data_IF_751545564208
#
_entry.id   IF_751545564208
#
_cell.length_a   1.000
_cell.length_b   1.000
_cell.length_c   1.000
_cell.angle_alpha   90.00
_cell.angle_beta   90.00
_cell.angle_gamma   90.00
#
_symmetry.space_group_name_H-M   'P 1'
#
loop_
_entity.id
_entity.type
_entity.pdbx_description
1 polymer ?
#
# COMPACT_ATOMS: atom_id res chain seq x y z
N UNK A 1 16.58 -8.95 5.90
CA UNK A 1 16.59 -7.28 5.42
C UNK A 1 16.27 -6.49 4.32
N UNK A 2 17.51 -6.28 3.44
CA UNK A 2 17.78 -6.06 2.32
C UNK A 2 16.98 -5.78 1.49
N UNK A 3 16.22 -7.39 0.84
CA UNK A 3 15.30 -7.45 0.01
C UNK A 3 14.20 -6.71 0.37
N UNK A 4 13.64 -6.85 1.30
CA UNK A 4 12.22 -6.55 1.81
C UNK A 4 12.27 -5.03 1.92
N UNK A 5 13.18 -4.24 2.44
CA UNK A 5 13.52 -2.90 2.26
C UNK A 5 13.58 -2.71 1.09
N UNK A 6 13.97 -3.16 -0.17
CA UNK A 6 13.67 -2.80 -1.48
C UNK A 6 11.98 -3.15 -2.35
N UNK A 7 11.79 -4.41 -2.05
CA UNK A 7 10.50 -4.58 -2.38
C UNK A 7 9.53 -3.77 -1.83
N UNK A 8 9.43 -3.07 -0.45
CA UNK A 8 8.73 -2.23 -0.20
C UNK A 8 9.07 -0.80 -0.47
N UNK A 9 9.96 -0.20 -0.80
CA UNK A 9 10.38 1.12 -1.46
C UNK A 9 10.02 1.31 -2.85
N UNK A 10 9.64 0.19 -3.41
CA UNK A 10 9.09 0.22 -4.85
C UNK A 10 7.64 0.08 -4.34
N UNK A 11 6.92 -1.01 -3.78
CA UNK A 11 5.45 -0.91 -3.44
C UNK A 11 4.99 0.39 -3.21
N UNK A 12 5.49 1.65 -2.29
CA UNK A 12 4.95 2.67 -2.18
C UNK A 12 4.83 3.78 -3.19
N UNK A 13 5.44 3.32 -4.70
CA UNK A 13 5.05 4.16 -5.84
C UNK A 13 4.69 3.06 -6.62
N UNK A 14 4.69 2.19 -6.41
CA UNK A 14 3.74 1.12 -7.46
C UNK A 14 2.40 1.02 -7.76
N UNK A 15 1.46 1.86 -7.68
CA UNK A 15 0.25 1.89 -7.74
C UNK A 15 0.47 3.20 -8.84
N UNK A 16 1.69 4.18 -8.80
CA UNK A 16 1.59 4.99 -9.53
C UNK A 16 2.26 4.93 -11.07
N UNK A 17 3.43 3.55 -10.83
CA UNK A 17 3.58 2.88 -11.80
C UNK A 17 2.73 2.55 -12.68
N UNK A 18 1.59 1.60 -11.92
CA UNK A 18 0.55 1.42 -12.96
C UNK A 18 0.00 2.43 -13.39
N UNK A 19 -0.33 3.86 -12.87
CA UNK A 19 -1.01 4.39 -13.37
C UNK A 19 -0.44 5.51 -14.69
N UNK A 20 0.77 5.45 -14.55
CA UNK A 20 1.88 5.56 -15.63
C UNK A 20 1.96 4.78 -16.65
N UNK A 21 1.65 3.31 -16.90
CA UNK A 21 1.73 1.84 -17.78
C UNK A 21 0.70 2.18 -18.51
N UNK A 22 -0.58 2.10 -17.27
CA UNK A 22 -2.12 1.95 -18.22
C UNK A 22 -2.91 3.61 -18.14
N UNK A 23 -3.04 3.71 -19.45
CA UNK A 23 -3.57 4.94 -19.75
C UNK A 23 -5.48 4.56 -19.12
N UNK A 24 -6.18 3.82 -19.35
CA UNK A 24 -7.18 3.96 -18.59
C UNK A 24 -7.39 4.17 -17.10
N UNK A 25 -5.84 3.89 -16.28
CA UNK A 25 -6.51 4.25 -14.98
C UNK A 25 -6.80 6.16 -14.42
N UNK A 26 -6.33 6.65 -15.48
CA UNK A 26 -6.86 8.31 -15.51
C UNK A 26 -7.65 8.78 -16.04
N UNK A 27 -8.09 9.04 -15.07
CA UNK A 27 -9.18 9.70 -14.94
C UNK A 27 -8.81 11.48 -15.68
N UNK A 28 -9.97 11.55 -16.98
CA UNK A 28 -10.32 13.03 -17.30
C UNK A 28 -10.02 14.12 -16.41
N UNK A 29 -11.27 14.50 -15.79
CA UNK A 29 -11.54 15.04 -14.79
C UNK A 29 -11.70 14.78 -12.89
N UNK A 30 -10.86 15.90 -12.16
CA UNK A 30 -11.53 15.46 -10.91
C UNK A 30 -12.62 15.70 -10.25
N UNK A 31 -12.83 14.72 -10.01
CA UNK A 31 -14.36 14.59 -9.81
C UNK A 31 -15.00 14.71 -7.91
N UNK A 32 -15.33 15.35 -7.74
CA UNK A 32 -15.74 15.33 -6.31
C UNK A 32 -16.07 13.72 -5.03
N UNK A 33 -16.03 13.57 -4.15
CA UNK A 33 -16.69 12.17 -3.92
C UNK A 33 -18.30 12.22 -4.03
N UNK A 34 -18.91 12.97 -3.80
CA UNK A 34 -20.31 13.90 -3.55
C UNK A 34 -21.10 12.96 -5.20
N UNK A 35 -20.22 13.77 -5.94
CA UNK A 35 -20.64 13.96 -7.52
C UNK A 35 -20.02 12.86 -8.65
N UNK A 36 -19.74 11.84 -7.75
CA UNK A 36 -19.40 10.67 -8.62
C UNK A 36 -20.40 9.95 -9.10
N UNK A 37 -20.76 9.86 -10.95
CA UNK A 37 -21.80 8.95 -11.69
C UNK A 37 -21.79 7.14 -11.07
N UNK A 38 -22.05 6.84 -9.96
CA UNK A 38 -21.83 5.25 -9.35
C UNK A 38 -22.91 4.47 -10.18
N UNK A 39 -24.34 5.39 -10.17
CA UNK A 39 -25.20 4.28 -11.65
C UNK A 39 -25.26 4.15 -13.07
N UNK A 40 -24.31 5.38 -13.12
CA UNK A 40 -24.04 5.62 -14.36
C UNK A 40 -22.84 4.82 -14.77
N UNK A 41 -22.23 4.75 -14.21
CA UNK A 41 -20.60 3.73 -14.07
C UNK A 41 -21.16 2.22 -14.10
N UNK A 42 -21.98 1.86 -13.18
CA UNK A 42 -22.88 0.13 -12.76
C UNK A 42 -23.26 -0.30 -14.52
N UNK A 43 -24.55 0.97 -14.80
CA UNK A 43 -25.12 0.67 -15.33
C UNK A 43 -24.53 0.26 -17.27
N UNK A 44 -23.65 1.60 -17.61
CA UNK A 44 -23.00 1.34 -18.66
C UNK A 44 -21.81 0.01 -18.48
N UNK A 45 -21.36 -0.32 -17.54
CA UNK A 45 -20.63 -1.42 -17.41
C UNK A 45 -21.45 -2.63 -17.10
N UNK A 46 -22.60 -3.10 -17.29
CA UNK A 46 -23.67 -3.93 -17.12
C UNK A 46 -24.54 -3.90 -18.78
N UNK A 47 -24.10 -3.22 -19.21
CA UNK A 47 -24.68 -3.42 -20.74
C UNK A 47 -23.41 -3.22 -21.60
N UNK A 48 -22.24 -3.43 -21.56
CA UNK A 48 -21.43 -3.29 -22.19
C UNK A 48 -20.68 -5.14 -22.16
N UNK A 49 -20.59 -5.47 -20.55
CA UNK A 49 -19.90 -6.81 -20.23
C UNK A 49 -21.30 -7.52 -19.13
N UNK A 50 -22.26 -7.68 -19.96
CA UNK A 50 -23.64 -8.50 -19.18
C UNK A 50 -23.21 -9.78 -18.73
N UNK A 51 -22.43 -10.60 -19.10
CA UNK A 51 -21.93 -11.60 -18.86
C UNK A 51 -20.89 -11.84 -17.45
N UNK A 52 -20.25 -10.79 -17.77
CA UNK A 52 -18.85 -10.55 -15.89
C UNK A 52 -19.94 -10.18 -14.97
N UNK A 53 -19.28 -10.76 -13.88
CA UNK A 53 -19.74 -10.93 -12.40
C UNK A 53 -18.92 -9.44 -11.82
N UNK A 54 -19.67 -8.73 -11.94
CA UNK A 54 -18.84 -7.04 -11.00
C UNK A 54 -19.03 -7.49 -9.52
N UNK A 55 -18.08 -7.89 -8.79
CA UNK A 55 -17.71 -8.09 -7.20
C UNK A 55 -17.96 -6.22 -6.57
N UNK A 56 -17.69 -5.21 -7.64
CA UNK A 56 -17.59 -3.76 -6.45
C UNK A 56 -16.84 -2.60 -7.48
N UNK A 57 -17.75 -1.47 -6.98
CA UNK A 57 -16.99 -0.46 -7.88
C UNK A 57 -15.98 -0.05 -6.66
N UNK A 58 -15.02 0.46 -6.80
CA UNK A 58 -13.94 1.63 -6.33
C UNK A 58 -13.85 2.47 -6.27
N UNK A 59 -13.86 3.71 -5.34
CA UNK A 59 -12.39 4.64 -5.85
C UNK A 59 -11.20 4.76 -5.07
N UNK A 60 -10.31 4.48 -5.52
CA UNK A 60 -9.17 5.30 -5.26
C UNK A 60 -9.01 6.43 -4.56
N UNK A 61 -8.22 6.58 -3.22
CA UNK A 61 -8.41 7.76 -2.45
C UNK A 61 -7.77 9.21 -3.69
N UNK A 62 -6.80 9.05 -4.47
CA UNK A 62 -6.28 10.23 -5.01
C UNK A 62 -7.77 10.08 -6.10
N UNK A 63 -7.39 11.77 -6.68
CA UNK A 63 -8.43 11.89 -7.65
C UNK A 63 -8.13 11.65 -9.02
N UNK A 64 -7.05 11.65 -9.39
CA UNK A 64 -6.83 11.92 -11.04
C UNK A 64 -6.87 10.23 -10.92
N UNK A 65 -7.53 8.95 -10.55
CA UNK A 65 -7.51 8.16 -10.97
C UNK A 65 -9.13 7.82 -11.14
N UNK A 66 -9.33 7.05 -11.98
CA UNK A 66 -10.58 6.34 -12.52
C UNK A 66 -10.93 5.70 -11.44
N UNK A 67 -12.91 4.76 -11.53
CA UNK A 67 -13.21 4.09 -10.63
C UNK A 67 -12.62 2.84 -11.38
N UNK A 68 -12.31 2.13 -10.18
CA UNK A 68 -11.97 0.54 -10.34
C UNK A 68 -13.21 0.03 -10.39
N UNK A 69 -13.19 -0.88 -11.15
CA UNK A 69 -14.54 -1.96 -11.09
C UNK A 69 -13.49 -3.53 -10.96
N UNK A 70 -14.20 -4.03 -10.04
CA UNK A 70 -13.63 -5.61 -9.89
C UNK A 70 -14.32 -6.51 -10.35
N UNK A 71 -13.85 -6.97 -11.52
CA UNK A 71 -14.72 -8.30 -11.94
C UNK A 71 -14.33 -9.60 -12.45
N UNK A 72 -15.33 -10.91 -12.71
CA UNK A 72 -14.75 -12.21 -12.45
C UNK A 72 -15.45 -12.13 -14.40
N UNK A 73 -14.58 -12.42 -15.28
CA UNK A 73 -14.83 -12.69 -16.58
C UNK A 73 -16.05 -14.11 -16.63
N UNK A 74 -16.78 -14.52 -17.76
CA UNK A 74 -17.03 -16.01 -17.98
C UNK A 74 -15.84 -17.41 -17.78
N UNK A 75 -14.67 -16.84 -18.27
CA UNK A 75 -14.13 -17.63 -18.08
C UNK A 75 -12.98 -18.20 -16.62
N UNK A 76 -13.26 -17.31 -15.86
CA UNK A 76 -12.90 -17.49 -14.25
C UNK A 76 -11.46 -16.83 -14.30
N UNK A 77 -11.48 -15.37 -14.50
CA UNK A 77 -10.70 -14.74 -14.70
C UNK A 77 -10.64 -13.42 -13.87
N UNK A 78 -10.25 -13.02 -12.79
CA UNK A 78 -10.02 -11.72 -12.39
C UNK A 78 -9.81 -10.42 -13.11
N UNK A 79 -10.62 -9.24 -13.51
CA UNK A 79 -10.49 -8.00 -14.21
C UNK A 79 -10.59 -6.98 -13.46
N UNK A 80 -9.82 -6.23 -13.93
CA UNK A 80 -10.32 -4.25 -13.43
C UNK A 80 -10.91 -3.85 -14.48
N UNK A 81 -12.07 -3.26 -14.46
CA UNK A 81 -12.45 -2.02 -15.65
C UNK A 81 -12.58 -0.76 -14.90
N UNK A 82 -12.07 0.10 -16.18
CA UNK A 82 -12.07 1.68 -15.45
C UNK A 82 -13.30 1.98 -16.46
N UNK A 83 -13.84 2.86 -15.76
CA UNK A 83 -14.66 4.28 -15.92
C UNK A 83 -14.29 5.47 -15.19
N UNK A 84 -14.65 6.48 -15.99
CA UNK A 84 -14.43 7.70 -15.76
C UNK A 84 -15.53 8.11 -14.45
N UNK A 85 -15.27 8.70 -13.52
CA UNK A 85 -16.09 8.99 -12.35
C UNK A 85 -17.11 10.13 -12.48
N UNK A 86 -17.07 11.35 -13.77
CA UNK A 86 -17.62 11.81 -13.50
C UNK A 86 -19.54 11.89 -14.40
N UNK A 87 -19.37 10.57 -15.55
CA UNK A 87 -20.17 10.10 -16.35
C UNK A 87 -20.39 8.55 -16.71
N UNK A 88 -19.11 7.97 -15.72
CA UNK A 88 -19.22 6.53 -15.80
C UNK A 88 -19.25 5.71 -17.34
N UNK A 89 -18.42 7.01 -17.58
CA UNK A 89 -18.11 5.81 -19.16
C UNK A 89 -16.54 5.28 -19.22
N UNK A 90 -16.80 4.06 -19.72
CA UNK A 90 -15.71 3.29 -19.90
C UNK A 90 -14.72 3.53 -20.66
N UNK A 91 -13.31 3.12 -20.22
CA UNK A 91 -12.44 3.31 -20.37
C UNK A 91 -11.31 2.65 -20.66
N UNK A 92 -11.49 1.15 -20.66
CA UNK A 92 -10.83 0.08 -20.69
C UNK A 92 -10.66 -1.00 -19.52
N UNK A 93 -10.10 -1.84 -19.99
CA UNK A 93 -9.80 -3.39 -18.80
C UNK A 93 -8.51 -3.51 -18.69
N UNK A 94 -8.14 -3.48 -18.05
CA UNK A 94 -6.29 -3.83 -17.23
C UNK A 94 -6.74 -5.25 -16.53
N UNK A 95 -5.58 -6.09 -16.30
CA UNK A 95 -5.27 -7.51 -15.71
C UNK A 95 -5.44 -6.92 -14.56
N UNK A 96 -5.54 -8.25 -13.59
CA UNK A 96 -5.56 -8.28 -12.14
C UNK A 96 -4.20 -8.47 -11.53
N UNK A 97 -3.50 -8.84 -12.42
CA UNK A 97 -1.90 -8.97 -12.46
C UNK A 97 -1.04 -7.41 -12.71
N UNK A 98 -0.60 -6.57 -11.78
CA UNK A 98 -0.10 -5.32 -11.97
C UNK A 98 1.08 -5.11 -10.85
N UNK A 99 2.24 -4.11 -11.18
CA UNK A 99 3.19 -4.05 -10.98
C UNK A 99 2.87 -3.50 -9.25
N UNK A 100 1.84 -2.76 -8.97
CA UNK A 100 1.07 -2.65 -7.28
C UNK A 100 1.19 -4.08 -6.62
N UNK A 101 0.40 -5.04 -7.43
CA UNK A 101 0.04 -6.47 -6.72
C UNK A 101 1.35 -6.83 -6.70
N UNK A 102 1.72 -7.17 -7.21
CA UNK A 102 3.76 -7.80 -7.70
C UNK A 102 4.57 -6.95 -6.38
N UNK A 103 4.38 -6.29 -6.05
CA UNK A 103 5.81 -5.14 -4.73
C UNK A 103 5.02 -5.43 -3.83
N UNK A 104 3.47 -5.20 -3.67
CA UNK A 104 3.04 -5.29 -2.27
C UNK A 104 2.97 -6.80 -1.43
N UNK A 105 2.49 -7.99 -2.88
CA UNK A 105 2.41 -9.07 -2.48
C UNK A 105 4.28 -9.78 -2.19
N UNK A 106 5.27 -9.34 -2.70
CA UNK A 106 6.77 -9.34 -2.63
C UNK A 106 7.28 -9.23 -1.40
N UNK A 107 6.71 -7.89 -1.09
CA UNK A 107 6.75 -7.26 0.49
C UNK A 107 6.48 -8.17 1.41
N UNK A 108 5.02 -7.97 1.27
CA UNK A 108 4.54 -8.66 2.66
C UNK A 108 4.43 -9.60 3.02
N UNK A 109 4.75 -10.98 1.65
CA UNK A 109 4.37 -12.39 1.90
C UNK A 109 5.32 -13.16 1.14
N UNK A 110 6.69 -12.02 0.45
CA UNK A 110 7.51 -13.21 -0.14
C UNK A 110 6.62 -13.79 -1.98
N UNK A 111 5.71 -13.08 -1.99
CA UNK A 111 5.30 -14.54 -3.20
C UNK A 111 4.33 -15.57 -2.65
N UNK A 112 4.58 -15.89 -1.50
CA UNK A 112 4.28 -17.14 -0.47
C UNK A 112 2.48 -16.92 -0.03
N UNK A 113 2.17 -17.61 0.53
CA UNK A 113 0.95 -18.52 0.92
C UNK A 113 0.93 -17.33 2.00
N UNK A 114 -0.52 -16.48 2.30
CA UNK A 114 -0.12 -15.61 3.62
C UNK A 114 -0.18 -16.02 5.25
N UNK A 115 -0.41 -17.07 5.67
CA UNK A 115 0.16 -18.00 6.74
C UNK A 115 1.39 -17.83 6.78
N UNK A 116 2.27 -18.45 5.83
CA UNK A 116 3.55 -18.50 5.78
C UNK A 116 4.43 -17.20 5.44
N UNK A 117 4.17 -16.20 5.02
CA UNK A 117 4.80 -15.48 4.28
C UNK A 117 4.70 -14.07 5.13
N UNK A 118 4.14 -13.75 5.71
CA UNK A 118 3.65 -12.92 6.31
C UNK A 118 4.26 -13.01 8.14
N UNK A 119 3.96 -14.23 8.35
CA UNK A 119 5.01 -14.36 9.84
C UNK A 119 6.75 -14.65 9.84
N UNK A 120 7.36 -14.46 8.28
CA UNK A 120 8.66 -14.62 8.13
C UNK A 120 8.54 -13.12 7.95
N UNK A 121 7.83 -12.37 6.84
CA UNK A 121 8.55 -11.05 6.93
C UNK A 121 8.39 -9.96 8.06
N UNK A 122 7.26 -10.19 8.53
CA UNK A 122 7.37 -9.32 10.22
C UNK A 122 8.15 -10.03 11.53
N UNK A 123 8.41 -11.09 11.45
CA UNK A 123 9.69 -11.87 11.97
C UNK A 123 10.97 -10.49 11.68
N UNK A 124 11.08 -10.03 10.85
CA UNK A 124 12.41 -9.30 10.80
C UNK A 124 12.28 -7.83 10.90
N UNK A 125 11.05 -7.95 12.01
CA UNK A 125 11.13 -6.79 13.33
C UNK A 125 12.07 -6.70 13.78
N UNK A 126 12.39 -8.03 14.19
CA UNK A 126 13.55 -8.34 15.62
C UNK A 126 14.60 -7.46 15.85
N UNK A 127 15.27 -8.20 14.00
CA UNK A 127 16.62 -7.88 14.00
C UNK A 127 16.77 -6.54 13.95
N UNK A 128 15.23 -5.89 13.09
CA UNK A 128 15.30 -4.63 12.78
C UNK A 128 15.60 -3.33 14.10
N UNK A 129 14.43 -3.81 15.40
CA UNK A 129 14.85 -3.42 16.57
C UNK A 129 16.17 -3.58 17.33
N UNK A 130 16.45 -4.76 17.45
CA UNK A 130 17.75 -5.01 17.68
C UNK A 130 19.22 -3.89 17.07
N UNK A 131 18.84 -3.57 15.86
CA UNK A 131 19.83 -2.60 14.73
C UNK A 131 20.00 -1.30 15.96
N UNK A 132 18.10 -0.87 15.71
CA UNK A 132 17.96 0.32 16.29
C UNK A 132 18.07 1.02 17.49
N UNK A 133 18.27 -0.36 18.67
CA UNK A 133 18.66 0.08 20.45
C UNK A 133 20.10 -0.40 20.24
N UNK A 134 20.84 -0.88 19.22
CA UNK A 134 22.14 -0.91 19.33
C UNK A 134 22.83 0.42 18.47
N UNK A 135 21.53 1.30 17.95
CA UNK A 135 22.35 2.70 17.28
C UNK A 135 22.60 3.52 18.29
N UNK A 136 21.36 3.98 19.03
CA UNK A 136 21.06 4.48 20.03
C UNK A 136 22.08 4.25 21.15
N UNK A 137 22.34 2.96 21.45
CA UNK A 137 23.30 2.86 22.53
C UNK A 137 25.01 3.30 22.17
N UNK A 138 25.12 2.77 20.61
CA UNK A 138 26.26 3.23 20.46
C UNK A 138 26.53 4.55 20.25
N UNK A 139 25.93 5.45 19.21
CA UNK A 139 25.46 6.67 19.67
C UNK A 139 25.24 7.79 20.49
N UNK A 140 26.02 7.67 21.37
CA UNK A 140 25.56 8.45 22.59
C UNK A 140 25.42 9.95 22.46
N UNK A 141 24.02 10.85 23.02
CA UNK A 141 23.84 11.66 22.67
C UNK A 141 23.52 11.76 21.46
N UNK A 142 22.65 11.14 20.88
CA UNK A 142 22.28 10.93 19.49
C UNK A 142 21.46 12.03 18.71
N UNK A 143 20.82 12.63 19.68
CA UNK A 143 19.90 14.01 19.55
C UNK A 143 20.56 15.36 19.44
N UNK A 144 21.80 15.30 20.00
CA UNK A 144 22.79 16.24 19.30
C UNK A 144 23.39 16.00 17.67
N UNK A 145 22.75 14.87 17.36
CA UNK A 145 22.96 14.76 15.60
C UNK A 145 22.69 14.93 14.72
N UNK A 146 20.90 15.57 14.41
CA UNK A 146 20.31 15.96 13.68
C UNK A 146 20.42 16.52 12.97
N UNK A 147 21.12 17.84 13.24
CA UNK A 147 21.80 19.18 12.48
C UNK A 147 22.96 18.81 12.00
N UNK A 148 23.55 18.34 12.54
CA UNK A 148 25.30 18.06 12.37
C UNK A 148 25.53 17.67 10.68
N UNK A 149 26.34 18.52 10.38
CA UNK A 149 26.80 18.32 8.71
C UNK A 149 27.83 17.22 8.79
N UNK A 150 27.09 16.23 7.67
CA UNK A 150 28.49 15.52 7.35
C UNK A 150 29.98 16.15 6.82
N UNK A 151 31.05 15.98 7.46
CA UNK A 151 32.49 16.20 6.68
C UNK A 151 32.70 16.21 4.96
N UNK A 152 32.47 16.31 4.04
CA UNK A 152 32.21 16.61 2.80
C UNK A 152 34.27 16.42 1.85
N UNK A 153 34.77 16.88 3.24
CA UNK A 153 36.36 17.35 2.74
C UNK A 153 37.13 16.43 3.19
N UNK A 154 36.53 14.97 3.99
CA UNK A 154 37.38 13.80 4.33
C UNK A 154 37.10 12.84 3.79
N UNK A 155 38.29 11.59 3.95
CA UNK A 155 38.35 10.62 3.27
C UNK A 155 36.89 9.92 3.16
N UNK A 156 36.24 9.13 2.31
CA UNK A 156 35.04 8.55 2.14
C UNK A 156 34.40 7.62 2.95
N UNK A 157 35.63 6.87 3.82
CA UNK A 157 35.05 6.40 5.74
C UNK A 157 34.19 6.87 6.29
N UNK A 158 34.96 8.75 6.26
CA UNK A 158 35.01 9.05 7.48
C UNK A 158 33.31 9.73 7.09
N UNK A 159 33.19 10.52 5.59
CA UNK A 159 32.15 11.14 5.08
C UNK A 159 31.15 10.14 5.45
N UNK A 160 31.26 8.72 4.99
CA UNK A 160 30.29 7.73 4.30
C UNK A 160 29.52 7.38 6.15
N UNK A 161 30.40 7.32 6.96
CA UNK A 161 29.97 7.10 8.34
C UNK A 161 29.10 7.91 9.14
N UNK A 162 29.55 9.49 8.78
CA UNK A 162 28.85 10.93 9.06
C UNK A 162 27.36 10.85 8.46
N UNK A 163 27.43 10.37 7.20
CA UNK A 163 25.91 9.78 6.12
C UNK A 163 25.31 8.92 7.05
N UNK A 164 25.78 7.99 7.20
CA UNK A 164 24.73 6.78 8.02
C UNK A 164 24.29 7.22 9.56
N UNK A 165 24.89 7.97 9.74
CA UNK A 165 25.06 8.59 11.19
C UNK A 165 24.01 9.45 11.34
N UNK A 166 23.59 10.28 9.97
CA UNK A 166 22.45 11.48 10.00
C UNK A 166 21.30 11.02 9.42
N UNK A 167 21.71 10.24 8.29
CA UNK A 167 20.35 9.43 7.58
C UNK A 167 19.88 8.19 9.22
N UNK A 168 19.95 7.60 9.33
CA UNK A 168 19.70 6.90 10.74
C UNK A 168 19.31 7.32 11.61
N UNK A 169 19.54 8.81 12.03
CA UNK A 169 18.90 9.22 13.14
C UNK A 169 17.53 9.91 12.51
N UNK A 170 17.43 10.42 11.40
CA UNK A 170 16.67 11.28 10.74
C UNK A 170 15.24 9.95 10.58
N UNK A 171 16.01 8.95 10.10
CA UNK A 171 14.95 7.72 9.82
C UNK A 171 14.58 7.12 10.93
N UNK A 172 15.28 6.86 11.99
CA UNK A 172 14.98 6.18 13.24
C UNK A 172 13.66 5.73 13.54
N UNK A 173 12.87 6.93 14.18
CA UNK A 173 11.50 7.40 14.26
C UNK A 173 10.27 6.11 12.92
N UNK A 174 10.82 6.90 11.95
CA UNK A 174 10.28 5.55 11.02
C UNK A 174 10.55 4.27 11.08
N UNK A 175 11.46 3.93 11.54
CA UNK A 175 12.32 2.66 11.86
C UNK A 175 11.36 1.90 13.11
N UNK A 176 11.18 2.97 14.22
CA UNK A 176 10.78 2.57 15.08
C UNK A 176 9.18 2.05 14.90
N UNK A 177 8.67 2.73 14.04
CA UNK A 177 6.85 2.83 13.67
C UNK A 177 7.02 1.43 12.84
N UNK A 178 7.46 1.33 11.92
CA UNK A 178 7.45 0.00 11.12
C UNK A 178 7.95 -0.97 12.06
N UNK A 179 8.91 -0.97 12.93
CA UNK A 179 9.50 -2.56 13.51
C UNK A 179 7.90 -2.44 14.32
N UNK A 180 7.32 -1.78 15.12
CA UNK A 180 6.45 -2.13 16.90
C UNK A 180 5.07 -2.03 15.49
N UNK A 181 4.88 -2.01 14.66
CA UNK A 181 3.59 -1.94 13.61
C UNK A 181 3.61 -3.62 13.19
N UNK A 182 5.13 -4.18 12.78
CA UNK A 182 5.54 -5.41 12.15
C UNK A 182 5.29 -5.96 13.17
N UNK A 183 6.03 -5.61 14.46
CA UNK A 183 5.91 -7.00 16.26
C UNK A 183 4.45 -7.01 16.22
N UNK A 184 3.72 -6.39 15.87
CA UNK A 184 2.26 -6.27 15.84
C UNK A 184 1.37 -7.48 15.01
N UNK A 185 1.88 -7.30 13.84
CA UNK A 185 1.22 -8.14 13.05
C UNK A 185 1.98 -9.53 12.63
N UNK A 186 3.13 -9.44 13.25
CA UNK A 186 3.40 -10.80 13.82
C UNK A 186 2.68 -11.68 15.10
N UNK A 187 2.70 -10.73 15.82
CA UNK A 187 1.60 -11.28 17.19
C UNK A 187 0.25 -11.73 16.36
N UNK A 188 -0.38 -10.39 15.89
CA UNK A 188 -1.62 -11.31 15.22
C UNK A 188 -1.34 -12.79 14.54
N UNK A 189 -0.77 -12.68 13.29
CA UNK A 189 -0.55 -13.96 12.70
C UNK A 189 -0.65 -14.98 13.15
N UNK A 190 0.58 -15.02 14.26
CA UNK A 190 0.35 -16.34 15.30
C UNK A 190 -0.46 -16.60 16.45
N UNK A 191 -1.95 -16.04 15.87
CA UNK A 191 -3.31 -16.18 16.78
C UNK A 191 -3.37 -15.39 17.98
N UNK A 192 -2.31 -13.96 18.31
CA UNK A 192 -2.98 -13.20 19.07
C UNK A 192 -4.13 -12.77 18.41
N UNK A 193 -5.10 -13.19 19.26
CA UNK A 193 -6.49 -12.36 18.89
C UNK A 193 -6.90 -10.97 19.39
N UNK A 194 -6.94 -10.21 17.96
CA UNK A 194 -7.15 -9.09 17.62
C UNK A 194 -8.52 -9.29 17.71
N UNK A 195 -9.01 -8.12 18.81
CA UNK A 195 -10.94 -7.82 18.94
C UNK A 195 -11.24 -7.30 17.55
N UNK A 196 -12.03 -7.91 17.18
CA UNK A 196 -12.73 -7.98 16.01
C UNK A 196 -13.11 -5.76 16.14
N UNK A 197 -12.95 -5.31 15.20
CA UNK A 197 -13.33 -3.96 14.75
C UNK A 197 -14.85 -3.64 15.17
N UNK A 198 -15.49 -3.30 16.30
CA UNK A 198 -16.93 -3.40 16.43
C UNK A 198 -17.56 -2.86 15.37
N UNK A 199 -18.75 -3.44 14.84
CA UNK A 199 -19.31 -2.90 13.87
C UNK A 199 -20.17 -1.71 14.11
N UNK A 200 -20.32 -0.46 13.02
CA UNK A 200 -21.06 -0.06 12.34
C UNK A 200 -22.85 -0.32 13.63
N UNK A 201 -22.94 0.73 14.62
CA UNK A 201 -24.09 0.49 14.99
C UNK A 201 -25.26 1.37 14.27
N UNK A 202 -26.03 -0.57 13.93
CA UNK A 202 -26.99 -0.38 13.05
C UNK A 202 -28.34 0.68 13.21
N UNK A 203 -28.52 1.39 13.25
CA UNK A 203 -29.77 2.17 13.10
C UNK A 203 -30.52 1.71 12.28
N UNK A 204 -31.25 0.48 11.88
CA UNK A 204 -32.42 0.22 11.04
C UNK A 204 -33.49 1.34 11.18
N UNK A 205 -33.34 2.77 10.38
CA UNK A 205 -34.55 2.58 10.03
C UNK A 205 -35.58 2.22 8.90
N UNK A 206 -36.68 1.60 9.75
CA UNK A 206 -37.55 1.33 8.71
C UNK A 206 -38.13 2.11 7.93
N UNK A 207 -37.92 1.98 6.43
CA UNK A 207 -38.53 2.36 5.51
C UNK A 207 -39.73 1.77 5.43
N UNK A 208 -40.75 2.42 6.17
CA UNK A 208 -42.28 2.70 6.13
C UNK A 208 -42.58 2.66 4.70
N UNK A 209 -43.46 1.66 3.78
CA UNK A 209 -43.68 0.86 2.82
C UNK A 209 -45.33 1.71 1.93
#
# INVERSE_FOLDING_TARGET
MTFILVTGTFAVLSLEVDWLLNSEMRAKELVEPSEIAWGDAYDGLMREYPSYDLIGIFRLSDPWFNLQTLAITPWQENVRLWSEPADGNFEGVTTFYSVQRFFRSMHRNLMMPERTGVPIVTAMAFPLLISLIAGFIVYKKFWLGFFKRPRFNKKVRIWSGDIHRLVGLWTSWFIALIALSSVWYFIEELGGNSPPFPGPEVEVVSRDS
#
